data_IF_219166342059
#
_entry.id   IF_219166342059
#
_cell.length_a   1.000
_cell.length_b   1.000
_cell.length_c   1.000
_cell.angle_alpha   90.00
_cell.angle_beta   90.00
_cell.angle_gamma   90.00
#
_symmetry.space_group_name_H-M   'P 1'
#
loop_
_entity.id
_entity.type
_entity.pdbx_description
1 polymer ?
#
# COMPACT_ATOMS: atom_id res chain seq x y z
N UNK A 1 -0.09 -33.10 -1.62
CA UNK A 1 -1.49 -32.63 -1.20
C UNK A 1 -1.85 -32.86 -0.28
N UNK A 2 -1.57 -32.24 1.01
CA UNK A 2 -1.15 -32.51 2.01
C UNK A 2 -2.28 -32.52 3.29
N UNK A 3 -2.64 -33.53 3.14
CA UNK A 3 -4.22 -33.66 4.14
C UNK A 3 -3.77 -33.61 5.55
N UNK A 4 -4.27 -33.35 6.36
CA UNK A 4 -3.87 -33.42 7.84
C UNK A 4 -4.39 -34.56 8.52
N UNK A 5 -4.07 -35.20 9.44
CA UNK A 5 -5.00 -36.77 10.17
C UNK A 5 -6.23 -36.35 10.12
N UNK A 6 -7.06 -34.91 10.22
CA UNK A 6 -8.14 -34.88 10.39
C UNK A 6 -9.12 -34.76 9.33
N UNK A 7 -8.67 -34.53 8.04
CA UNK A 7 -9.09 -34.74 6.71
C UNK A 7 -10.33 -33.14 6.58
N UNK A 8 -9.58 -32.13 6.92
CA UNK A 8 -10.31 -30.75 6.91
C UNK A 8 -9.57 -30.26 5.86
N UNK A 9 -9.92 -29.90 4.84
CA UNK A 9 -9.10 -28.73 3.81
C UNK A 9 -9.25 -27.32 5.08
N UNK A 10 -8.06 -26.71 5.14
CA UNK A 10 -7.48 -25.65 5.34
C UNK A 10 -7.54 -24.55 4.10
N UNK A 11 -8.38 -24.04 4.30
CA UNK A 11 -8.85 -23.08 3.09
C UNK A 11 -8.13 -21.84 4.10
N UNK A 12 -6.83 -21.87 3.86
CA UNK A 12 -6.13 -20.88 4.06
C UNK A 12 -6.51 -19.72 2.96
N UNK A 13 -7.85 -18.82 3.08
CA UNK A 13 -8.84 -18.09 2.58
C UNK A 13 -8.05 -16.78 3.67
N UNK A 14 -6.71 -16.23 2.82
CA UNK A 14 -6.74 -14.91 3.60
C UNK A 14 -8.02 -14.20 2.61
N UNK A 15 -9.03 -13.19 2.72
CA UNK A 15 -9.61 -12.41 2.24
C UNK A 15 -8.23 -10.78 1.83
N UNK A 16 -8.17 -10.92 0.91
CA UNK A 16 -7.93 -9.64 0.24
C UNK A 16 -8.92 -8.67 1.31
N UNK A 17 -9.17 -8.13 2.18
CA UNK A 17 -10.14 -6.98 2.71
C UNK A 17 -9.86 -5.62 1.81
N UNK A 18 -10.38 -5.83 0.45
CA UNK A 18 -10.31 -4.52 -0.39
C UNK A 18 -10.94 -3.68 0.82
N UNK A 19 -10.46 -2.75 1.86
CA UNK A 19 -11.39 -1.80 1.98
C UNK A 19 -12.38 -1.10 1.96
N UNK A 20 -13.55 -1.38 2.59
CA UNK A 20 -14.93 -1.04 1.78
C UNK A 20 -15.18 0.18 1.61
N UNK A 21 -15.91 0.33 0.22
CA UNK A 21 -15.75 1.92 0.00
C UNK A 21 -16.51 2.55 0.97
N UNK A 22 -15.39 3.47 1.95
CA UNK A 22 -16.12 4.38 2.56
C UNK A 22 -17.59 5.39 2.45
N UNK A 23 -18.60 5.47 2.92
CA UNK A 23 -19.48 6.15 2.26
C UNK A 23 -18.98 7.63 2.48
N UNK A 24 -19.07 8.94 2.22
CA UNK A 24 -19.32 10.29 1.96
C UNK A 24 -19.06 10.59 2.89
N UNK A 25 -20.36 10.65 4.23
CA UNK A 25 -21.06 10.82 5.40
C UNK A 25 -19.91 10.11 6.30
N UNK A 26 -18.69 9.84 6.18
CA UNK A 26 -17.89 8.97 6.88
C UNK A 26 -16.96 10.41 7.36
N UNK A 27 -16.98 10.95 6.17
CA UNK A 27 -16.06 12.62 6.00
C UNK A 27 -16.85 14.03 6.65
N UNK A 28 -15.69 14.66 7.54
CA UNK A 28 -16.47 15.75 8.21
C UNK A 28 -15.77 17.15 6.59
N UNK A 29 -17.19 17.06 6.15
CA UNK A 29 -17.37 18.09 4.73
C UNK A 29 -17.51 19.56 6.10
N UNK A 30 -16.67 20.49 4.93
CA UNK A 30 -16.52 22.13 5.09
C UNK A 30 -17.85 23.12 4.37
N UNK A 31 -18.75 23.15 4.50
CA UNK A 31 -20.02 24.13 4.35
C UNK A 31 -20.44 23.69 3.03
N UNK A 32 -20.02 22.15 2.70
CA UNK A 32 -21.06 21.81 1.61
C UNK A 32 -21.57 20.07 1.75
N UNK A 33 -22.80 20.48 1.39
CA UNK A 33 -23.76 19.13 1.45
C UNK A 33 -22.82 17.67 1.00
N UNK A 34 -23.71 16.53 1.57
CA UNK A 34 -23.44 15.38 1.00
C UNK A 34 -23.86 15.31 -0.56
N UNK A 35 -25.31 15.05 -0.95
CA UNK A 35 -25.75 14.85 -1.68
C UNK A 35 -24.80 15.90 -3.17
N UNK A 36 -24.47 17.45 -2.82
CA UNK A 36 -23.31 17.87 -3.76
C UNK A 36 -22.01 17.41 -4.13
N UNK A 37 -21.54 17.10 -2.88
CA UNK A 37 -20.16 16.33 -3.05
C UNK A 37 -20.22 14.61 -3.38
N UNK A 38 -21.20 14.35 -3.00
CA UNK A 38 -21.12 12.82 -3.53
C UNK A 38 -20.96 11.99 -5.12
N UNK A 39 -21.16 13.01 -5.97
CA UNK A 39 -20.72 12.58 -7.49
C UNK A 39 -19.20 13.06 -7.76
N UNK A 40 -18.71 13.20 -7.43
CA UNK A 40 -17.20 14.10 -7.19
C UNK A 40 -16.92 13.04 -6.00
N UNK A 41 -17.10 12.86 -5.02
CA UNK A 41 -16.74 11.41 -4.04
C UNK A 41 -16.64 9.91 -4.89
N UNK A 42 -17.69 9.73 -5.50
CA UNK A 42 -17.69 8.83 -6.36
C UNK A 42 -16.71 8.54 -7.37
N UNK A 43 -17.05 9.42 -8.51
CA UNK A 43 -15.56 9.73 -9.33
C UNK A 43 -14.04 9.21 -8.68
N UNK A 44 -14.06 9.88 -7.52
CA UNK A 44 -12.21 9.70 -6.73
C UNK A 44 -12.71 7.97 -6.36
N UNK A 45 -13.55 7.95 -5.92
CA UNK A 45 -13.67 6.08 -5.94
C UNK A 45 -13.84 4.95 -7.20
N UNK A 46 -13.90 6.18 -7.99
CA UNK A 46 -13.41 4.73 -9.19
C UNK A 46 -12.48 5.33 -10.19
N UNK A 47 -11.98 6.54 -9.93
CA UNK A 47 -10.67 6.57 -10.39
C UNK A 47 -9.47 5.73 -8.82
N UNK A 48 -9.97 5.82 -7.91
CA UNK A 48 -9.02 5.19 -6.93
C UNK A 48 -8.54 3.36 -7.27
N UNK A 49 -9.85 3.46 -7.86
CA UNK A 49 -10.10 1.31 -8.22
C UNK A 49 -9.66 1.14 -9.47
N UNK A 50 -10.12 1.76 -10.41
CA UNK A 50 -9.58 1.51 -11.74
C UNK A 50 -8.77 2.32 -12.30
N UNK A 51 -7.70 2.68 -11.90
CA UNK A 51 -6.47 3.74 -12.32
C UNK A 51 -5.05 2.58 -12.14
N UNK A 52 -4.97 1.56 -11.36
CA UNK A 52 -3.92 0.52 -12.03
C UNK A 52 -4.33 -0.30 -12.99
N UNK A 53 -5.55 0.02 -13.75
CA UNK A 53 -5.65 -1.20 -14.74
C UNK A 53 -6.33 -0.96 -15.89
N UNK A 54 -6.75 0.70 -15.85
CA UNK A 54 -7.52 1.44 -17.26
C UNK A 54 -6.33 2.42 -17.47
N UNK A 55 -6.08 2.00 -18.99
CA UNK A 55 -5.11 2.29 -19.49
C UNK A 55 -5.71 4.12 -20.08
N UNK A 56 -7.13 3.93 -20.23
CA UNK A 56 -7.99 5.05 -20.81
C UNK A 56 -8.06 6.48 -19.56
N UNK A 57 -7.98 5.45 -18.27
CA UNK A 57 -8.47 6.42 -17.16
C UNK A 57 -6.64 7.17 -17.22
N UNK A 58 -5.76 6.15 -17.22
CA UNK A 58 -4.40 6.84 -17.07
C UNK A 58 -3.77 8.03 -17.93
N UNK A 59 -4.52 7.69 -19.33
CA UNK A 59 -3.90 8.43 -20.43
C UNK A 59 -4.76 10.03 -19.78
N UNK A 60 -5.75 9.91 -19.27
CA UNK A 60 -6.69 11.61 -19.15
C UNK A 60 -6.13 11.84 -17.99
N UNK A 61 -5.97 11.12 -16.94
CA UNK A 61 -5.41 11.67 -15.20
C UNK A 61 -4.19 12.10 -15.11
N UNK A 62 -3.45 11.28 -15.58
CA UNK A 62 -1.87 11.10 -15.27
C UNK A 62 -1.63 12.12 -16.42
N UNK A 63 -1.64 11.73 -17.70
CA UNK A 63 -1.19 12.36 -19.14
C UNK A 63 -0.33 11.91 -19.25
N UNK A 64 0.67 11.46 -18.86
CA UNK A 64 1.87 10.81 -19.75
C UNK A 64 2.17 9.09 -19.11
N UNK A 65 3.00 8.88 -19.59
CA UNK A 65 3.47 7.33 -19.07
C UNK A 65 4.77 7.12 -18.80
N UNK A 66 4.87 6.43 -17.78
CA UNK A 66 6.30 6.35 -16.94
C UNK A 66 7.32 5.58 -17.59
N UNK A 67 8.22 5.83 -17.77
CA UNK A 67 9.30 5.24 -18.70
C UNK A 67 8.68 4.67 -20.01
N UNK A 68 7.10 5.50 -20.38
CA UNK A 68 6.39 5.07 -21.59
C UNK A 68 5.65 3.46 -21.20
N UNK A 69 5.56 3.52 -19.82
CA UNK A 69 4.82 2.42 -19.75
C UNK A 69 3.36 2.66 -18.63
N UNK A 70 2.08 1.91 -18.72
CA UNK A 70 1.29 2.21 -18.01
C UNK A 70 1.95 2.00 -16.01
N UNK A 71 1.31 2.59 -15.46
CA UNK A 71 1.71 1.86 -14.02
C UNK A 71 0.36 1.00 -13.72
N UNK A 72 1.24 -0.22 -12.80
CA UNK A 72 0.49 -0.75 -12.49
C UNK A 72 -0.14 -1.32 -11.23
N UNK A 73 0.69 -0.45 -10.17
CA UNK A 73 0.18 0.04 -8.84
C UNK A 73 -0.30 1.45 -8.58
N UNK A 74 -0.68 1.65 -7.41
CA UNK A 74 -0.56 3.02 -6.49
C UNK A 74 1.12 3.77 -6.56
N UNK A 75 1.44 2.78 -6.46
CA UNK A 75 3.05 3.15 -6.13
C UNK A 75 4.02 3.72 -6.85
N UNK A 76 3.49 3.26 -8.05
CA UNK A 76 3.79 3.90 -9.73
C UNK A 76 3.34 5.79 -9.77
N UNK A 77 2.30 5.91 -8.76
CA UNK A 77 1.75 7.12 -8.52
C UNK A 77 2.63 8.50 -8.14
N UNK A 78 3.16 8.91 -8.61
CA UNK A 78 3.74 10.62 -8.15
C UNK A 78 3.38 11.05 -7.28
N UNK A 79 3.86 11.46 -5.98
CA UNK A 79 2.90 12.12 -5.24
C UNK A 79 3.86 13.24 -4.26
N UNK A 80 3.38 14.29 -4.35
CA UNK A 80 4.42 15.39 -3.13
C UNK A 80 4.26 14.81 -1.40
N UNK A 81 3.25 14.16 -1.24
CA UNK A 81 3.77 13.69 0.05
C UNK A 81 4.02 13.13 0.75
N UNK A 82 5.05 13.50 1.94
CA UNK A 82 6.36 13.11 2.35
C UNK A 82 5.80 12.08 3.06
N UNK A 83 4.05 11.68 3.67
CA UNK A 83 3.77 10.88 4.77
C UNK A 83 2.81 9.60 3.80
N UNK A 84 2.45 9.79 2.47
CA UNK A 84 2.13 9.31 1.43
C UNK A 84 3.20 7.88 1.19
N UNK A 85 4.63 8.54 0.42
CA UNK A 85 5.93 7.91 0.54
C UNK A 85 6.52 6.80 1.78
N UNK A 86 6.19 7.75 3.07
CA UNK A 86 6.57 7.05 3.93
C UNK A 86 5.75 5.73 4.40
N UNK A 87 3.96 5.72 4.14
CA UNK A 87 3.42 4.84 4.38
C UNK A 87 3.71 3.38 2.93
N UNK A 88 4.14 4.01 1.78
CA UNK A 88 4.50 3.09 0.62
C UNK A 88 5.30 2.00 1.26
N UNK A 89 6.54 2.59 1.71
CA UNK A 89 8.25 1.88 2.02
C UNK A 89 7.98 1.02 3.17
N UNK A 90 6.99 1.61 4.33
CA UNK A 90 7.05 0.84 5.32
C UNK A 90 5.79 -0.52 4.95
N UNK A 91 4.31 0.32 4.19
CA UNK A 91 3.96 -1.28 3.54
C UNK A 91 4.78 -2.03 2.62
N UNK A 92 5.50 -1.86 1.54
CA UNK A 92 6.26 -2.81 0.81
C UNK A 92 6.98 -3.58 1.68
N UNK A 93 7.45 -2.80 2.18
CA UNK A 93 9.10 -3.36 3.49
C UNK A 93 8.39 -4.92 4.24
N UNK A 94 7.24 -4.30 4.86
CA UNK A 94 6.15 -5.37 5.94
C UNK A 94 6.00 -6.27 5.10
N UNK A 95 5.13 -6.23 4.00
CA UNK A 95 4.57 -7.38 3.39
C UNK A 95 5.71 -8.43 2.40
N UNK A 96 6.62 -7.61 2.28
CA UNK A 96 8.37 -8.27 1.65
C UNK A 96 8.49 -9.26 3.10
N UNK A 97 9.04 -8.84 4.35
CA UNK A 97 8.96 -9.51 5.26
C UNK A 97 8.07 -10.29 5.99
N UNK A 98 7.06 -10.24 5.74
CA UNK A 98 5.84 -10.82 6.35
C UNK A 98 6.01 -12.09 5.22
N UNK A 99 5.55 -12.12 4.49
CA UNK A 99 5.77 -13.02 2.86
C UNK A 99 6.89 -14.18 3.27
N UNK A 100 8.03 -13.54 3.55
CA UNK A 100 9.11 -14.41 3.91
C UNK A 100 9.20 -15.11 4.89
N UNK A 101 8.83 -14.41 6.30
CA UNK A 101 8.36 -14.94 7.28
C UNK A 101 7.01 -16.01 7.45
N UNK A 102 5.80 -15.99 6.42
CA UNK A 102 5.16 -16.94 6.22
C UNK A 102 5.33 -17.96 5.35
N UNK A 103 6.53 -17.90 4.22
CA UNK A 103 6.50 -18.76 3.34
C UNK A 103 7.17 -20.11 3.31
N UNK A 104 7.23 -20.81 2.89
CA UNK A 104 7.61 -22.17 2.96
C UNK A 104 8.78 -22.19 3.82
N UNK A 105 8.95 -23.32 4.79
CA UNK A 105 10.33 -23.21 5.32
C UNK A 105 10.97 -23.94 4.96
N UNK A 106 12.36 -23.35 4.98
CA UNK A 106 12.95 -23.90 4.28
C UNK A 106 13.80 -25.55 4.85
N UNK A 107 13.56 -26.33 3.63
CA UNK A 107 13.77 -27.80 3.97
C UNK A 107 14.99 -28.19 3.14
N UNK A 108 15.83 -28.67 3.93
CA UNK A 108 17.02 -29.14 3.28
C UNK A 108 16.85 -30.60 2.98
N UNK A 109 17.32 -31.42 2.21
CA UNK A 109 17.06 -33.11 1.88
C UNK A 109 18.86 -33.42 2.10
N UNK A 110 18.30 -34.47 3.80
CA UNK A 110 18.80 -34.48 4.32
C UNK A 110 18.97 -35.31 6.05
N UNK A 111 19.47 -36.35 6.41
CA UNK A 111 19.39 -36.18 7.56
C UNK A 111 19.03 -35.35 9.20
N UNK A 112 19.58 -34.09 8.92
CA UNK A 112 19.81 -33.07 9.99
C UNK A 112 18.82 -31.82 9.76
N UNK A 113 18.41 -31.48 11.02
CA UNK A 113 17.88 -30.25 11.31
C UNK A 113 19.39 -29.34 10.90
N UNK A 114 18.86 -28.10 9.80
CA UNK A 114 19.94 -27.35 10.08
C UNK A 114 19.33 -26.29 10.52
N UNK A 115 19.90 -25.54 10.83
CA UNK A 115 19.72 -24.29 12.16
C UNK A 115 20.29 -23.06 10.87
N UNK A 116 19.53 -21.85 11.70
CA UNK A 116 20.10 -20.55 10.54
C UNK A 116 21.62 -20.56 10.90
N UNK A 117 22.13 -20.72 12.16
CA UNK A 117 23.80 -20.78 12.32
C UNK A 117 24.37 -21.81 10.77
N UNK A 118 23.75 -23.32 11.03
CA UNK A 118 24.49 -23.64 10.17
C UNK A 118 24.56 -22.44 8.51
N UNK A 119 23.37 -22.29 8.00
CA UNK A 119 23.44 -21.65 6.83
C UNK A 119 24.57 -20.38 6.80
N UNK A 120 24.70 -19.43 7.71
CA UNK A 120 25.75 -18.17 8.31
C UNK A 120 27.01 -18.65 8.19
N UNK A 121 27.65 -20.03 8.21
CA UNK A 121 28.46 -20.72 7.94
C UNK A 121 28.99 -20.85 6.76
N UNK A 122 28.29 -20.98 5.35
CA UNK A 122 28.54 -20.97 3.78
C UNK A 122 29.30 -19.63 3.73
N UNK A 123 30.54 -20.14 3.16
CA UNK A 123 31.01 -19.17 1.73
C UNK A 123 30.65 -19.27 0.33
N UNK A 124 29.55 -18.65 -0.62
CA UNK A 124 29.41 -17.39 -0.10
C UNK A 124 28.04 -18.08 0.56
N UNK A 125 27.01 -17.00 1.72
CA UNK A 125 26.26 -17.65 2.25
C UNK A 125 24.96 -17.75 1.23
N UNK A 126 24.40 -18.64 1.79
CA UNK A 126 23.39 -19.39 0.85
C UNK A 126 21.90 -18.21 0.87
N UNK A 127 21.56 -18.10 -0.71
CA UNK A 127 20.23 -17.11 -0.70
C UNK A 127 19.23 -17.22 -1.23
N UNK A 128 18.31 -17.50 -0.96
CA UNK A 128 16.80 -18.16 -1.51
C UNK A 128 16.36 -16.59 -2.25
N UNK A 129 15.90 -16.49 -2.92
CA UNK A 129 15.14 -15.19 -4.10
C UNK A 129 16.01 -13.78 -3.48
N UNK A 130 16.89 -13.82 -3.62
CA UNK A 130 18.49 -13.06 -3.21
C UNK A 130 18.42 -12.45 -2.18
N UNK A 131 17.77 -13.57 -0.82
CA UNK A 131 17.70 -13.14 0.12
C UNK A 131 18.51 -13.93 0.81
N UNK A 132 19.18 -13.77 2.34
CA UNK A 132 19.81 -14.65 3.20
C UNK A 132 19.28 -15.39 3.67
N UNK A 133 19.28 -17.39 3.41
CA UNK A 133 18.83 -18.00 4.18
C UNK A 133 18.59 -18.31 6.01
N UNK A 134 19.86 -17.78 6.41
CA UNK A 134 20.07 -17.26 7.96
C UNK A 134 18.85 -16.49 8.50
N UNK A 135 18.73 -15.52 7.69
CA UNK A 135 17.71 -14.39 7.85
C UNK A 135 16.50 -14.77 7.95
N UNK A 136 15.88 -15.16 6.97
CA UNK A 136 14.40 -15.90 6.44
C UNK A 136 14.46 -17.11 7.68
N UNK A 137 14.86 -18.03 8.37
CA UNK A 137 14.69 -18.92 9.18
C UNK A 137 14.44 -17.84 10.48
N UNK A 138 15.34 -16.69 10.63
CA UNK A 138 15.07 -16.50 12.14
C UNK A 138 13.80 -15.65 12.03
N UNK A 139 13.37 -14.73 10.85
CA UNK A 139 11.76 -14.50 10.54
C UNK A 139 10.91 -15.38 10.80
N UNK A 140 11.20 -16.42 10.42
CA UNK A 140 10.26 -17.62 10.28
C UNK A 140 10.11 -18.38 11.62
N UNK A 141 11.14 -18.16 12.14
CA UNK A 141 10.98 -18.86 13.42
C UNK A 141 10.40 -17.55 14.74
N UNK A 142 10.48 -16.92 14.62
CA UNK A 142 10.28 -15.31 15.43
C UNK A 142 8.83 -15.55 15.04
N UNK A 143 8.01 -15.58 14.36
CA UNK A 143 7.19 -15.78 13.77
C UNK A 143 6.30 -16.38 14.50
N UNK A 144 6.90 -17.91 14.75
CA UNK A 144 6.13 -18.94 15.29
C UNK A 144 6.06 -18.24 16.97
N UNK A 145 7.36 -18.31 17.36
CA UNK A 145 7.80 -18.16 18.93
C UNK A 145 6.72 -17.02 19.34
N UNK A 146 6.27 -15.29 18.59
CA UNK A 146 6.09 -14.61 19.57
C UNK A 146 4.60 -14.07 18.99
N UNK A 147 3.48 -14.91 19.21
CA UNK A 147 2.20 -14.95 18.64
C UNK A 147 1.31 -13.24 18.86
N UNK A 148 1.68 -13.39 20.01
CA UNK A 148 1.74 -11.53 20.11
C UNK A 148 1.78 -10.48 19.91
N UNK A 149 3.62 -10.82 19.17
CA UNK A 149 4.23 -9.39 18.69
C UNK A 149 3.42 -9.80 16.73
N UNK A 150 3.30 -10.94 16.82
CA UNK A 150 2.99 -10.84 15.15
C UNK A 150 1.39 -10.33 15.16
N UNK A 151 0.65 -10.14 16.55
CA UNK A 151 -0.93 -9.69 16.44
C UNK A 151 -0.95 -8.45 16.31
N UNK A 152 0.36 -7.51 16.72
CA UNK A 152 0.50 -6.78 16.67
C UNK A 152 1.07 -6.11 15.53
N UNK A 153 1.97 -6.89 14.75
CA UNK A 153 2.77 -6.82 13.46
C UNK A 153 1.52 -6.73 12.52
N UNK A 154 0.43 -7.60 12.53
CA UNK A 154 -0.69 -7.44 11.39
C UNK A 154 -1.38 -6.45 12.03
N UNK A 155 -1.55 -6.14 12.95
CA UNK A 155 -2.76 -4.28 13.60
C UNK A 155 -1.86 -3.35 12.53
N UNK A 156 -0.57 -3.36 12.52
CA UNK A 156 0.17 -2.26 12.43
C UNK A 156 -0.07 -2.44 10.48
N UNK A 157 -0.07 -3.49 10.32
CA UNK A 157 0.06 -3.68 8.83
C UNK A 157 -1.55 -3.29 7.96
N UNK A 158 -2.45 -3.95 9.02
CA UNK A 158 -4.03 -3.30 8.88
C UNK A 158 -3.68 -1.51 8.74
N UNK A 159 -3.21 -0.82 9.44
CA UNK A 159 -3.40 0.10 9.93
C UNK A 159 -2.25 0.69 8.67
N UNK A 160 -1.61 0.61 8.10
CA UNK A 160 -0.69 0.99 6.98
C UNK A 160 -1.77 0.79 5.67
N UNK A 161 -2.23 -0.24 5.60
CA UNK A 161 -3.18 -0.27 4.21
C UNK A 161 -4.21 0.61 4.58
N UNK A 162 -4.91 0.62 5.72
CA UNK A 162 -5.76 1.99 5.46
C UNK A 162 -5.44 3.30 5.71
N UNK A 163 -3.71 3.93 6.03
CA UNK A 163 -3.18 4.65 5.51
C UNK A 163 -3.02 5.04 4.33
N UNK A 164 -2.78 4.21 3.27
CA UNK A 164 -2.39 3.52 2.30
C UNK A 164 -3.68 4.39 0.93
N UNK A 165 -5.06 3.68 1.33
CA UNK A 165 -6.09 3.70 1.10
C UNK A 165 -6.36 5.31 0.85
N UNK A 166 -6.43 5.93 1.94
CA UNK A 166 -6.91 7.51 2.47
C UNK A 166 -5.87 8.41 1.78
N UNK A 167 -4.71 8.11 1.52
CA UNK A 167 -3.79 8.56 0.67
C UNK A 167 -3.70 8.70 -0.75
N UNK A 168 -4.40 7.33 -1.38
CA UNK A 168 -5.16 7.27 -2.65
C UNK A 168 -6.13 7.43 -2.87
N UNK A 169 -6.95 7.78 -2.04
CA UNK A 169 -7.80 8.81 -2.70
C UNK A 169 -8.01 9.77 -2.68
N UNK A 170 -7.23 10.46 -1.74
CA UNK A 170 -6.99 12.46 -1.68
C UNK A 170 -5.94 12.42 -3.15
N UNK A 171 -5.21 11.69 -3.79
CA UNK A 171 -4.31 11.44 -4.69
C UNK A 171 -5.37 11.07 -6.06
N UNK A 172 -6.27 10.39 -5.92
CA UNK A 172 -7.40 10.29 -6.92
C UNK A 172 -8.18 11.79 -6.89
N UNK A 173 -8.46 12.66 -5.80
CA UNK A 173 -9.15 13.90 -6.09
C UNK A 173 -7.99 14.72 -6.83
N UNK A 174 -7.19 14.49 -6.20
CA UNK A 174 -5.71 15.57 -7.35
C UNK A 174 -5.73 15.50 -8.85
N UNK A 175 -5.82 14.04 -8.66
CA UNK A 175 -5.70 13.36 -10.05
C UNK A 175 -7.01 13.81 -11.16
N UNK A 176 -8.21 13.62 -10.60
CA UNK A 176 -9.17 14.15 -11.40
C UNK A 176 -9.10 15.84 -11.36
N UNK A 177 -8.51 16.65 -10.40
CA UNK A 177 -8.37 17.92 -10.74
C UNK A 177 -7.39 18.02 -11.95
N UNK A 178 -6.34 17.33 -12.12
CA UNK A 178 -4.91 17.56 -13.16
C UNK A 178 -6.04 17.24 -14.37
N UNK A 179 -6.58 15.97 -14.53
CA UNK A 179 -7.09 14.94 -15.77
C UNK A 179 -8.26 16.48 -16.08
N UNK A 180 -8.92 17.15 -15.45
CA UNK A 180 -9.50 18.27 -15.84
C UNK A 180 -9.61 19.50 -16.37
N UNK A 181 -8.05 19.66 -16.25
CA UNK A 181 -7.01 20.50 -16.48
C UNK A 181 -6.52 20.21 -17.81
N UNK A 182 -6.30 19.07 -17.97
CA UNK A 182 -5.18 18.89 -18.92
C UNK A 182 -5.79 18.94 -20.57
N UNK A 183 -4.44 19.25 -20.92
CA UNK A 183 -4.96 19.74 -22.60
C UNK A 183 -4.65 18.56 -23.30
N UNK A 184 -4.34 17.38 -23.19
CA UNK A 184 -3.77 15.88 -24.22
C UNK A 184 -5.55 15.83 -24.24
N UNK A 185 -5.52 15.74 -25.85
CA UNK A 185 -6.70 14.71 -26.39
C UNK A 185 -6.12 13.43 -26.93
N UNK A 186 -7.72 12.37 -26.62
CA UNK A 186 -6.62 10.86 -27.39
C UNK A 186 -7.94 10.57 -28.28
N UNK A 187 -7.80 10.17 -29.24
CA UNK A 187 -9.33 9.39 -30.19
C UNK A 187 -9.45 8.42 -30.13
N UNK A 188 -9.72 7.86 -28.99
CA UNK A 188 -10.71 6.36 -28.82
C UNK A 188 -11.97 6.77 -27.90
N UNK A 189 -13.03 5.82 -27.70
CA UNK A 189 -14.04 5.73 -27.01
C UNK A 189 -13.86 5.77 -25.62
N UNK A 190 -12.71 4.86 -24.99
CA UNK A 190 -13.01 4.72 -23.47
C UNK A 190 -12.42 6.49 -22.81
N UNK A 191 -11.67 6.65 -23.54
CA UNK A 191 -10.85 8.11 -23.10
C UNK A 191 -12.02 9.00 -23.22
N UNK A 192 -12.73 9.38 -23.97
CA UNK A 192 -13.76 10.38 -24.17
C UNK A 192 -14.84 10.16 -23.05
N UNK A 193 -14.88 8.41 -22.70
CA UNK A 193 -15.82 8.34 -21.71
C UNK A 193 -15.27 8.95 -20.02
N UNK A 194 -13.96 8.43 -20.21
CA UNK A 194 -13.37 9.17 -19.23
C UNK A 194 -13.62 10.82 -18.35
N UNK A 195 -12.97 11.51 -20.24
CA UNK A 195 -13.66 12.72 -19.79
C UNK A 195 -14.75 13.63 -19.73
N UNK A 196 -15.94 12.50 -20.18
CA UNK A 196 -17.05 13.13 -19.65
C UNK A 196 -17.21 12.77 -18.32
N UNK A 197 -17.20 11.99 -17.82
CA UNK A 197 -17.38 11.85 -16.23
C UNK A 197 -16.56 12.43 -15.66
N UNK A 198 -15.51 12.79 -16.02
CA UNK A 198 -14.47 13.47 -14.96
C UNK A 198 -15.47 15.21 -14.94
N UNK A 199 -15.42 16.03 -16.31
CA UNK A 199 -16.11 16.94 -16.38
C UNK A 199 -17.74 17.05 -15.96
N UNK A 200 -18.22 16.27 -15.89
CA UNK A 200 -19.73 16.13 -15.42
C UNK A 200 -19.67 16.06 -14.14
N UNK A 201 -19.32 15.20 -13.24
CA UNK A 201 -19.05 15.14 -11.87
C UNK A 201 -18.10 15.93 -11.26
N UNK A 202 -17.28 16.32 -11.50
CA UNK A 202 -16.22 17.53 -11.25
C UNK A 202 -16.37 18.51 -10.69
N UNK A 203 -16.44 19.24 -9.33
CA UNK A 203 -17.07 20.12 -9.32
C UNK A 203 -16.34 21.46 -8.36
N UNK A 204 -15.91 22.71 -8.83
CA UNK A 204 -14.55 23.32 -8.14
C UNK A 204 -15.31 23.36 -6.71
N UNK A 205 -16.43 23.72 -6.39
CA UNK A 205 -16.90 24.17 -5.41
C UNK A 205 -16.81 23.14 -4.33
N UNK A 206 -17.03 21.57 -4.92
CA UNK A 206 -16.80 20.56 -3.74
C UNK A 206 -15.00 20.03 -3.25
N UNK A 207 -14.52 20.61 -4.43
CA UNK A 207 -13.27 20.09 -4.43
C UNK A 207 -11.81 20.42 -2.66
N UNK A 208 -11.98 22.06 -2.52
CA UNK A 208 -11.42 22.06 -0.94
C UNK A 208 -11.99 21.75 -0.17
N UNK A 209 -13.53 21.52 -0.06
CA UNK A 209 -14.11 20.95 1.03
C UNK A 209 -13.41 19.74 0.98
N UNK A 210 -13.49 18.63 -0.34
CA UNK A 210 -13.23 17.26 -0.11
C UNK A 210 -11.96 16.91 -0.11
N UNK A 211 -10.50 17.96 0.02
CA UNK A 211 -9.21 18.05 -0.35
C UNK A 211 -9.03 18.08 1.55
N UNK A 212 -9.89 19.01 2.40
CA UNK A 212 -9.96 18.57 3.26
C UNK A 212 -10.10 17.60 4.35
N UNK A 213 -11.57 17.18 3.44
CA UNK A 213 -11.48 16.06 4.57
C UNK A 213 -10.74 14.56 4.15
N UNK A 214 -10.27 14.37 3.03
CA UNK A 214 -9.57 13.33 2.81
C UNK A 214 -8.39 13.46 3.14
N UNK A 215 -7.79 14.66 3.48
CA UNK A 215 -6.60 15.26 4.37
C UNK A 215 -6.72 14.81 5.38
N UNK A 216 -7.93 15.13 6.45
CA UNK A 216 -7.99 14.90 7.64
C UNK A 216 -8.33 13.63 8.18
N UNK A 217 -8.83 12.67 7.02
CA UNK A 217 -8.88 11.03 6.93
C UNK A 217 -7.49 10.36 7.20
N UNK A 218 -6.62 11.24 5.91
CA UNK A 218 -5.39 10.38 5.61
C UNK A 218 -4.62 10.35 7.14
N UNK A 219 -4.83 11.87 7.79
CA UNK A 219 -4.10 12.28 8.76
C UNK A 219 -4.16 11.66 10.34
N UNK A 220 -5.68 11.31 10.26
CA UNK A 220 -6.49 10.35 11.33
C UNK A 220 -5.81 9.00 11.33
N UNK A 221 -5.84 8.44 9.95
CA UNK A 221 -5.11 7.03 9.43
C UNK A 221 -3.56 6.88 9.65
N UNK A 222 -3.11 7.92 9.90
CA UNK A 222 -1.49 8.13 9.41
C UNK A 222 -1.60 8.33 11.28
N UNK A 223 -1.79 8.80 12.01
CA UNK A 223 -2.12 8.68 13.50
C UNK A 223 -2.17 7.43 14.28
N UNK A 224 -3.17 6.23 13.31
CA UNK A 224 -3.57 5.17 14.13
C UNK A 224 -2.53 4.44 13.75
N UNK A 225 -1.27 4.15 12.25
CA UNK A 225 -0.56 3.86 11.93
C UNK A 225 0.63 4.28 12.97
N UNK A 226 0.78 5.54 13.34
CA UNK A 226 2.14 5.33 14.75
C UNK A 226 1.46 4.88 15.67
N UNK A 227 0.41 5.00 16.36
CA UNK A 227 0.11 3.86 17.26
C UNK A 227 0.50 2.63 17.33
N UNK A 228 -0.43 1.87 16.42
CA UNK A 228 0.22 0.35 16.03
C UNK A 228 1.45 -0.11 15.44
N UNK A 229 2.31 1.17 15.31
CA UNK A 229 3.79 0.74 15.24
C UNK A 229 4.30 0.96 16.45
N UNK A 230 4.53 1.96 17.62
CA UNK A 230 4.60 1.70 18.71
C UNK A 230 4.30 0.48 19.56
N UNK A 231 2.61 -0.10 19.18
CA UNK A 231 2.51 -1.16 19.83
C UNK A 231 3.70 -2.65 19.22
N UNK A 232 3.93 -2.12 18.20
CA UNK A 232 4.57 -3.42 17.60
C UNK A 232 6.21 -2.98 18.37
N UNK A 233 6.46 -1.99 18.16
CA UNK A 233 7.81 -1.68 18.45
C UNK A 233 8.40 -2.50 19.59
N UNK A 234 7.59 -2.66 21.03
CA UNK A 234 7.39 -2.67 22.27
C UNK A 234 7.58 -3.75 22.11
N UNK A 235 7.72 -5.50 21.28
CA UNK A 235 7.74 -6.02 21.46
C UNK A 235 9.65 -6.93 20.84
N UNK A 236 10.19 -7.57 21.30
CA UNK A 236 11.48 -8.14 21.48
C UNK A 236 11.68 -8.75 19.65
N UNK A 237 12.34 -8.15 18.71
CA UNK A 237 12.57 -8.69 17.64
C UNK A 237 11.79 -8.11 16.68
N UNK A 238 10.74 -6.85 17.26
CA UNK A 238 9.77 -6.78 15.70
C UNK A 238 10.65 -6.08 15.36
N UNK A 239 11.91 -5.21 15.26
CA UNK A 239 12.84 -4.49 14.40
C UNK A 239 13.15 -5.20 13.37
N UNK A 240 13.05 -6.21 13.08
CA UNK A 240 13.06 -7.24 11.78
C UNK A 240 12.01 -6.80 11.17
N UNK A 241 10.83 -6.65 11.84
CA UNK A 241 9.58 -6.47 10.26
C UNK A 241 9.86 -4.92 10.92
N UNK A 242 9.73 -4.25 11.41
CA UNK A 242 9.96 -2.89 11.14
C UNK A 242 10.95 -1.85 11.17
N UNK A 243 10.65 -0.56 10.02
CA UNK A 243 11.56 0.15 9.74
C UNK A 243 11.85 1.58 10.76
N UNK A 244 12.65 1.91 11.13
CA UNK A 244 13.04 2.96 11.90
C UNK A 244 12.57 4.06 11.27
N UNK A 245 12.00 5.09 11.76
CA UNK A 245 12.01 6.58 11.33
C UNK A 245 13.19 7.10 10.38
N UNK A 246 13.93 6.99 10.67
CA UNK A 246 15.57 7.18 10.17
C UNK A 246 15.83 6.57 8.85
N UNK A 247 15.61 5.21 8.70
CA UNK A 247 15.57 3.92 7.32
C UNK A 247 14.49 4.64 6.47
N UNK A 248 13.11 5.00 7.09
CA UNK A 248 12.33 5.92 6.08
C UNK A 248 12.64 6.76 5.28
N UNK A 249 13.37 7.65 6.47
CA UNK A 249 13.38 9.15 6.27
C UNK A 249 14.53 9.41 4.95
N UNK A 250 15.96 8.35 5.37
CA UNK A 250 16.78 8.47 4.56
C UNK A 250 16.07 7.50 2.97
N UNK A 251 15.14 6.77 3.29
CA UNK A 251 14.69 6.33 2.07
C UNK A 251 13.73 6.72 1.18
N UNK A 252 13.23 7.70 1.79
CA UNK A 252 11.96 8.78 0.89
C UNK A 252 12.87 9.80 0.46
N UNK A 253 14.26 10.71 1.29
CA UNK A 253 15.26 11.57 1.16
C UNK A 253 16.10 11.28 -0.60
N UNK A 254 16.30 9.44 -0.61
CA UNK A 254 17.04 9.21 -1.40
C UNK A 254 15.71 8.91 -3.10
N UNK A 255 14.75 8.75 -2.59
CA UNK A 255 13.60 8.59 -3.89
C UNK A 255 13.36 9.72 -4.29
N UNK A 256 12.95 10.87 -3.12
CA UNK A 256 13.46 12.03 -3.90
C UNK A 256 14.32 13.18 -4.40
N UNK A 257 15.64 12.77 -4.42
CA UNK A 257 16.62 13.27 -4.78
C UNK A 257 16.81 12.29 -6.23
N UNK A 258 16.78 11.17 -6.56
CA UNK A 258 16.58 9.96 -7.78
C UNK A 258 15.30 10.87 -8.62
N UNK A 259 14.40 11.26 -8.39
CA UNK A 259 13.13 11.87 -9.41
C UNK A 259 13.86 13.29 -9.81
N UNK A 260 14.43 14.01 -9.34
CA UNK A 260 15.09 15.43 -9.48
C UNK A 260 16.72 15.65 -10.61
N UNK A 261 17.14 14.01 -10.51
CA UNK A 261 18.62 13.71 -11.27
C UNK A 261 18.30 13.14 -12.63
#
# INVERSE_FOLDING_TARGET
MDTDASGQKTDIDTPKRVPERKPIENYALMGVSYDEARPMHELCLDIREQLPSDHALQDVVLGWRHHGEYIDSWSGVQGYAWHRATVDISLSYLELVRGLARGPGIMTIGEGVVTATDYATFEPPVRIDGFDAAAILELQQWWVDAPDAVRAIESYHSALESAWDAFNLQSALTLASDGTNANMEFDYPEYEQWRHHLTVEWSPTCYVPLDSAYYSEAKRQMHACGIAYQAAAGHQGADLFLLTQQQVTETVSQMRRDQYF
#
